data_IF_876876670109
#
_entry.id   IF_876876670109
#
_cell.length_a   1.000
_cell.length_b   1.000
_cell.length_c   1.000
_cell.angle_alpha   90.00
_cell.angle_beta   90.00
_cell.angle_gamma   90.00
#
_symmetry.space_group_name_H-M   'P 1'
#
loop_
_entity.id
_entity.type
_entity.pdbx_description
1 polymer ?
#
# COMPACT_ATOMS: atom_id res chain seq x y z
N UNK A 1 -55.76 14.19 19.84
CA UNK A 1 -55.83 14.92 18.86
C UNK A 1 -54.84 15.99 18.47
N UNK A 2 -54.56 16.08 17.22
CA UNK A 2 -53.81 17.19 16.50
C UNK A 2 -52.00 16.91 16.84
N UNK A 3 -50.77 16.84 15.97
CA UNK A 3 -51.00 17.33 14.17
C UNK A 3 -49.83 17.01 13.60
N UNK A 4 -50.20 16.20 12.63
CA UNK A 4 -49.45 15.80 11.57
C UNK A 4 -48.38 16.79 11.14
N UNK A 5 -47.01 17.14 10.90
CA UNK A 5 -46.10 17.72 9.60
C UNK A 5 -44.66 18.49 10.70
N UNK A 6 -44.02 18.48 9.57
CA UNK A 6 -43.53 18.75 8.27
C UNK A 6 -42.02 17.91 8.09
N UNK A 7 -41.77 17.17 7.20
CA UNK A 7 -40.53 16.99 6.20
C UNK A 7 -39.83 18.41 5.79
N UNK A 8 -38.94 18.55 6.62
CA UNK A 8 -37.88 19.87 6.27
C UNK A 8 -36.46 19.25 5.24
N UNK A 9 -37.16 19.07 3.94
CA UNK A 9 -35.74 18.83 2.77
C UNK A 9 -35.37 20.27 2.72
N UNK A 10 -34.01 19.83 1.84
CA UNK A 10 -33.05 20.97 1.42
C UNK A 10 -32.39 22.03 2.00
N UNK A 11 -31.03 21.45 2.12
CA UNK A 11 -30.17 22.47 1.82
C UNK A 11 -28.90 22.16 0.63
N UNK A 12 -29.02 22.17 -0.47
CA UNK A 12 -28.28 22.14 -1.69
C UNK A 12 -27.63 22.97 -1.80
N UNK A 13 -26.00 22.85 -2.38
CA UNK A 13 -25.40 23.79 -2.43
C UNK A 13 -24.33 25.10 -1.73
N UNK A 14 -23.70 24.92 -1.64
CA UNK A 14 -22.30 25.92 -2.20
C UNK A 14 -21.66 25.53 -3.02
N UNK A 15 -20.78 25.70 -4.32
CA UNK A 15 -20.61 25.67 -5.99
C UNK A 15 -18.93 25.41 -5.24
N UNK A 16 -18.24 24.30 -5.62
CA UNK A 16 -16.78 24.49 -5.77
C UNK A 16 -17.00 25.33 -6.99
N UNK A 17 -15.91 25.99 -7.58
CA UNK A 17 -15.17 26.76 -8.51
C UNK A 17 -14.71 28.24 -8.34
N UNK A 18 -13.58 28.37 -7.47
CA UNK A 18 -12.03 29.49 -7.41
C UNK A 18 -11.08 28.18 -7.59
N UNK A 19 -10.66 26.77 -7.67
CA UNK A 19 -8.92 26.78 -7.28
C UNK A 19 -9.06 26.72 -8.80
N UNK A 20 -7.92 27.24 -8.54
CA UNK A 20 -7.27 27.08 -10.40
C UNK A 20 -6.74 25.88 -10.55
N UNK A 21 -7.69 25.26 -11.83
CA UNK A 21 -7.38 23.80 -11.64
C UNK A 21 -7.00 23.07 -12.24
N UNK A 22 -6.36 22.14 -11.14
CA UNK A 22 -5.65 21.51 -11.35
C UNK A 22 -6.77 19.95 -11.41
N UNK A 23 -6.03 18.77 -12.77
CA UNK A 23 -6.95 17.94 -12.70
C UNK A 23 -7.19 17.22 -12.05
N UNK A 24 -8.38 16.51 -11.57
CA UNK A 24 -9.12 15.72 -10.61
C UNK A 24 -7.73 14.51 -10.24
N UNK A 25 -6.95 13.70 -11.70
CA UNK A 25 -6.33 12.88 -11.86
C UNK A 25 -4.93 13.39 -11.55
N UNK A 26 -4.09 14.56 -11.77
CA UNK A 26 -3.18 15.08 -11.27
C UNK A 26 -3.29 15.35 -9.66
N UNK A 27 -4.42 15.59 -9.12
CA UNK A 27 -4.64 16.00 -7.58
C UNK A 27 -4.04 14.73 -7.39
N UNK A 28 -4.82 13.11 -7.65
CA UNK A 28 -5.02 12.30 -7.01
C UNK A 28 -3.46 11.53 -7.26
N UNK A 29 -3.03 11.24 -8.42
CA UNK A 29 -1.58 10.87 -8.60
C UNK A 29 -0.36 11.62 -7.85
N UNK A 30 -0.47 12.79 -7.62
CA UNK A 30 0.27 13.59 -6.63
C UNK A 30 0.14 13.26 -5.25
N UNK A 31 -1.06 12.84 -4.58
CA UNK A 31 -1.65 12.20 -3.40
C UNK A 31 -1.20 11.05 -3.16
N UNK A 32 -0.72 10.23 -4.16
CA UNK A 32 -0.97 8.49 -3.83
C UNK A 32 1.15 9.19 -4.02
N UNK A 33 1.58 9.82 -5.02
CA UNK A 33 3.40 9.90 -5.18
C UNK A 33 3.56 10.63 -3.48
N UNK A 34 3.00 11.02 -3.25
CA UNK A 34 3.18 11.34 -1.90
C UNK A 34 3.78 10.48 -0.73
N UNK A 35 2.22 9.91 -0.56
CA UNK A 35 2.24 8.51 0.09
C UNK A 35 3.55 7.40 -0.28
N UNK A 36 3.79 7.51 -1.27
CA UNK A 36 4.89 6.86 -2.36
C UNK A 36 6.43 7.03 -1.81
N UNK A 37 6.27 8.26 -1.73
CA UNK A 37 7.61 8.85 -1.48
C UNK A 37 7.56 8.73 0.37
N UNK A 38 7.17 9.04 0.76
CA UNK A 38 7.08 8.69 1.95
C UNK A 38 7.31 7.34 2.49
N UNK A 39 6.91 6.41 2.17
CA UNK A 39 7.11 5.10 2.23
C UNK A 39 8.33 4.72 1.99
N UNK A 40 8.83 4.70 0.68
CA UNK A 40 10.28 4.64 0.12
C UNK A 40 11.33 4.96 0.81
N UNK A 41 11.23 6.17 1.98
CA UNK A 41 12.11 6.38 2.73
C UNK A 41 12.21 5.23 4.10
N UNK A 42 11.35 4.94 4.64
CA UNK A 42 11.11 3.89 5.37
C UNK A 42 10.85 2.47 5.03
N UNK A 43 10.48 2.27 3.87
CA UNK A 43 11.06 0.77 3.06
C UNK A 43 12.36 0.78 2.47
N UNK A 44 13.00 1.68 2.52
CA UNK A 44 14.71 1.78 2.46
C UNK A 44 15.27 1.53 3.97
N UNK A 45 14.97 2.33 5.11
CA UNK A 45 15.04 1.92 6.35
C UNK A 45 15.02 0.41 6.43
N UNK A 46 13.97 -0.23 6.16
CA UNK A 46 13.53 -0.88 6.64
C UNK A 46 14.30 -2.60 6.22
N UNK A 47 14.44 -1.95 4.69
CA UNK A 47 15.36 -3.12 4.05
C UNK A 47 17.08 -3.52 4.60
N UNK A 48 17.29 -1.76 4.65
CA UNK A 48 18.42 -1.75 5.41
C UNK A 48 18.79 -3.00 6.95
N UNK A 49 17.64 -2.48 7.81
CA UNK A 49 17.63 -3.30 9.27
C UNK A 49 17.84 -4.55 8.48
N UNK A 50 17.28 -4.91 7.69
CA UNK A 50 17.06 -6.43 7.30
C UNK A 50 18.41 -7.17 6.84
N UNK A 51 18.95 -6.81 6.04
CA UNK A 51 20.31 -7.04 5.90
C UNK A 51 21.54 -6.91 6.88
N UNK A 52 20.83 -5.77 7.78
CA UNK A 52 22.26 -5.98 8.87
C UNK A 52 21.03 -6.81 9.89
N UNK A 53 20.44 -7.78 9.78
CA UNK A 53 19.61 -8.89 10.86
C UNK A 53 20.51 -9.86 10.29
N UNK A 54 20.80 -9.79 9.36
CA UNK A 54 21.30 -11.46 8.25
C UNK A 54 22.28 -12.15 9.42
N UNK A 55 21.29 -13.29 9.49
CA UNK A 55 22.26 -14.43 10.28
C UNK A 55 21.98 -14.07 12.00
N UNK A 56 20.85 -12.79 12.39
CA UNK A 56 20.44 -12.97 13.59
C UNK A 56 18.98 -13.10 13.57
N UNK A 57 18.45 -14.48 14.02
CA UNK A 57 17.21 -14.58 13.77
C UNK A 57 16.18 -13.60 14.34
N UNK A 58 16.20 -13.02 15.45
CA UNK A 58 16.04 -12.06 16.48
C UNK A 58 15.61 -10.62 16.06
N UNK A 59 16.67 -10.49 15.58
CA UNK A 59 16.63 -9.50 14.81
C UNK A 59 15.85 -8.97 13.73
N UNK A 60 15.98 -9.99 12.64
CA UNK A 60 15.53 -10.38 11.39
C UNK A 60 13.76 -10.49 11.69
N UNK A 61 13.64 -11.07 12.71
CA UNK A 61 11.87 -10.52 13.15
C UNK A 61 11.72 -9.38 13.22
N UNK A 62 12.41 -8.98 14.09
CA UNK A 62 12.09 -7.17 14.33
C UNK A 62 12.08 -6.12 13.34
N UNK A 63 13.20 -6.47 12.37
CA UNK A 63 12.85 -5.50 10.64
C UNK A 63 11.72 -5.82 10.32
N UNK A 64 11.53 -7.21 9.66
CA UNK A 64 10.52 -7.92 9.27
C UNK A 64 8.95 -6.92 9.71
N UNK A 65 8.87 -7.06 11.17
CA UNK A 65 7.67 -6.52 11.63
C UNK A 65 7.23 -5.16 11.58
N UNK A 66 8.72 -4.29 11.67
CA UNK A 66 8.82 -2.98 11.58
C UNK A 66 8.38 -2.86 9.72
N UNK A 67 9.31 -3.23 8.82
CA UNK A 67 8.66 -3.49 7.32
C UNK A 67 7.15 -3.38 7.54
N UNK A 68 6.65 -4.20 8.13
CA UNK A 68 4.83 -4.85 8.08
C UNK A 68 3.99 -3.41 8.45
N UNK A 69 4.63 -2.99 9.40
CA UNK A 69 4.18 -2.31 10.05
C UNK A 69 3.93 -0.83 9.11
N UNK A 70 4.77 -0.50 8.22
CA UNK A 70 5.11 -0.09 7.22
C UNK A 70 4.33 0.37 6.49
N UNK A 71 4.04 -1.12 5.45
CA UNK A 71 3.14 -1.64 4.40
C UNK A 71 1.74 -1.17 5.20
N UNK A 72 1.16 -1.58 6.37
CA UNK A 72 -0.25 -1.82 6.79
C UNK A 72 -0.16 -0.23 6.77
N UNK A 73 0.67 0.85 7.63
CA UNK A 73 0.10 2.03 7.47
C UNK A 73 -0.16 3.11 5.77
N UNK A 74 1.16 2.07 5.06
CA UNK A 74 0.31 2.78 3.73
C UNK A 74 -0.89 2.40 3.36
N UNK A 75 -1.07 1.27 3.35
CA UNK A 75 -2.70 0.27 3.09
C UNK A 75 -3.45 1.42 3.40
N UNK A 76 -2.52 1.61 4.66
CA UNK A 76 -4.82 2.28 4.99
C UNK A 76 -4.50 3.56 4.55
N UNK A 77 -3.61 4.25 4.33
CA UNK A 77 -3.74 5.73 3.67
C UNK A 77 -4.13 5.81 2.31
N UNK A 78 -3.99 4.55 1.56
CA UNK A 78 -4.27 4.69 0.33
C UNK A 78 -5.77 4.15 0.30
N UNK A 79 -6.06 3.41 1.54
CA UNK A 79 -7.54 3.23 1.73
C UNK A 79 -8.34 4.32 1.84
N UNK A 80 -7.53 5.48 2.26
CA UNK A 80 -8.22 6.85 2.43
C UNK A 80 -8.58 7.86 1.16
N UNK A 81 -7.96 7.28 0.09
CA UNK A 81 -7.38 8.05 -0.96
C UNK A 81 -9.49 7.40 -2.29
N UNK A 82 -9.53 8.92 -2.58
CA UNK A 82 -10.56 9.14 -3.49
C UNK A 82 -10.49 8.89 -4.52
N UNK A 83 -9.99 7.32 -5.54
CA UNK A 83 -9.95 7.57 -6.96
C UNK A 83 -11.22 8.14 -7.83
N UNK A 84 -10.59 8.66 -8.67
CA UNK A 84 -11.65 9.05 -9.86
C UNK A 84 -12.22 7.96 -10.67
N UNK A 85 -13.43 8.28 -10.55
CA UNK A 85 -14.70 7.35 -11.72
C UNK A 85 -13.86 5.86 -12.40
N UNK A 86 -12.85 6.87 -13.40
CA UNK A 86 -12.38 6.11 -14.60
C UNK A 86 -10.95 5.30 -14.33
N UNK A 87 -10.59 5.81 -13.03
CA UNK A 87 -9.39 4.59 -12.85
C UNK A 87 -9.58 4.36 -11.65
N UNK A 88 -11.08 3.81 -10.68
CA UNK A 88 -11.29 3.42 -9.43
C UNK A 88 -10.83 1.83 -10.14
N UNK A 89 -11.07 1.08 -10.94
CA UNK A 89 -10.77 -0.27 -11.01
C UNK A 89 -9.32 -0.72 -10.90
N UNK A 90 -8.20 0.28 -11.56
CA UNK A 90 -7.09 -0.06 -11.38
C UNK A 90 -6.60 0.37 -10.25
N UNK A 91 -6.95 1.46 -9.52
CA UNK A 91 -6.79 1.81 -8.07
C UNK A 91 -7.17 0.42 -6.91
N UNK A 92 -8.33 -0.53 -6.95
CA UNK A 92 -8.78 -1.50 -6.05
C UNK A 92 -8.05 -2.30 -6.85
N UNK A 93 -7.23 -2.94 -7.62
CA UNK A 93 -6.33 -3.86 -8.16
C UNK A 93 -4.95 -3.48 -7.58
N UNK A 94 -4.63 -2.24 -7.48
CA UNK A 94 -3.52 -1.90 -6.84
C UNK A 94 -3.66 -2.03 -5.77
N UNK A 95 -4.73 -1.71 -4.72
CA UNK A 95 -5.16 -1.92 -3.20
C UNK A 95 -4.96 -3.44 -2.60
N UNK A 96 -5.55 -4.65 -3.34
CA UNK A 96 -5.76 -5.53 -3.74
C UNK A 96 -4.54 -6.29 -3.67
N UNK A 97 -3.01 -5.63 -4.55
CA UNK A 97 -1.19 -6.04 -4.49
C UNK A 97 -1.16 -5.93 -3.97
N UNK A 98 -1.23 -4.52 -2.83
CA UNK A 98 -0.65 -4.03 -1.61
C UNK A 98 -0.91 -4.72 -0.49
N UNK A 99 -2.25 -5.25 -0.49
CA UNK A 99 -3.10 -6.34 0.47
C UNK A 99 -2.20 -8.07 0.15
N UNK A 100 -2.02 -8.32 -0.80
CA UNK A 100 -0.95 -9.59 -0.92
C UNK A 100 0.73 -9.39 -0.76
N UNK A 101 0.86 -8.26 -0.94
CA UNK A 101 2.48 -8.34 -0.20
C UNK A 101 2.51 -8.12 1.44
N UNK A 102 1.00 -7.19 1.94
CA UNK A 102 1.31 -7.48 3.57
C UNK A 102 0.97 -9.28 4.09
N UNK A 103 0.05 -9.97 3.28
CA UNK A 103 0.18 -11.37 3.57
C UNK A 103 1.28 -12.33 3.48
N UNK A 104 2.08 -11.68 2.51
CA UNK A 104 3.58 -12.71 1.90
C UNK A 104 4.02 -12.02 3.22
N UNK A 105 4.45 -10.84 4.01
CA UNK A 105 5.29 -10.48 4.76
C UNK A 105 4.80 -11.38 6.68
N UNK A 106 3.72 -11.25 6.44
CA UNK A 106 3.37 -12.10 7.60
C UNK A 106 3.64 -13.37 7.41
N UNK A 107 3.95 -14.29 6.21
CA UNK A 107 4.40 -15.61 5.89
C UNK A 107 5.87 -15.33 6.40
N UNK A 108 6.85 -14.27 5.99
CA UNK A 108 8.09 -14.84 5.95
C UNK A 108 8.75 -15.08 7.48
N UNK A 109 8.34 -14.56 8.53
CA UNK A 109 9.09 -14.83 10.06
C UNK A 109 8.89 -16.29 9.54
N UNK A 110 7.70 -17.43 9.45
CA UNK A 110 7.61 -17.94 10.23
C UNK A 110 8.48 -18.94 8.86
N UNK A 111 8.71 -18.76 7.49
CA UNK A 111 9.23 -19.54 6.23
C UNK A 111 11.01 -19.08 6.70
N UNK A 112 11.42 -18.49 7.52
CA UNK A 112 12.88 -18.30 7.61
C UNK A 112 13.06 -18.76 9.41
N UNK A 113 12.12 -19.28 9.81
CA UNK A 113 12.18 -19.82 11.66
C UNK A 113 12.59 -21.37 10.75
N UNK A 114 11.29 -21.90 9.89
CA UNK A 114 11.40 -23.12 9.27
C UNK A 114 12.86 -23.55 8.88
N UNK A 115 13.24 -22.33 7.92
CA UNK A 115 14.79 -22.51 6.93
C UNK A 115 16.20 -22.66 7.51
N UNK A 116 16.22 -21.64 9.23
CA UNK A 116 17.07 -22.04 10.04
C UNK A 116 16.78 -23.71 10.98
N UNK A 117 15.78 -23.93 11.37
CA UNK A 117 15.71 -25.27 11.97
C UNK A 117 15.87 -26.60 11.42
N UNK A 118 15.71 -26.52 10.24
CA UNK A 118 15.71 -27.93 9.33
C UNK A 118 16.50 -27.49 8.09
N UNK A 119 16.62 -26.45 7.55
CA UNK A 119 17.13 -25.99 5.90
C UNK A 119 16.24 -26.28 5.00
N UNK A 120 15.15 -26.26 5.06
CA UNK A 120 13.65 -26.01 4.12
C UNK A 120 13.77 -24.57 3.85
N UNK A 121 14.74 -24.55 2.65
CA UNK A 121 14.42 -23.43 2.13
C UNK A 121 13.25 -22.90 0.45
N UNK A 122 12.55 -24.12 0.51
CA UNK A 122 11.63 -24.30 -0.28
C UNK A 122 10.73 -23.35 -0.35
N UNK A 123 10.28 -23.64 0.96
CA UNK A 123 8.82 -21.90 1.00
C UNK A 123 9.85 -20.72 1.10
N UNK A 124 10.37 -20.29 1.65
CA UNK A 124 11.22 -19.31 1.65
C UNK A 124 11.27 -18.12 0.20
N UNK A 125 12.13 -19.22 -0.50
CA UNK A 125 12.03 -19.25 -2.22
C UNK A 125 11.00 -18.98 -2.92
N UNK A 126 9.65 -19.63 -2.25
CA UNK A 126 8.45 -20.10 -2.94
C UNK A 126 8.15 -18.17 -2.20
N UNK A 127 7.99 -17.63 -1.48
CA UNK A 127 7.40 -16.68 -0.98
C UNK A 127 8.18 -15.47 -1.76
N UNK A 128 9.33 -15.81 -2.06
CA UNK A 128 10.12 -14.42 -1.99
C UNK A 128 9.91 -14.40 -3.67
N UNK A 129 9.67 -15.38 -4.50
CA UNK A 129 9.15 -15.47 -6.12
C UNK A 129 7.67 -14.87 -5.76
N UNK A 130 6.86 -14.76 -5.00
CA UNK A 130 5.52 -14.37 -5.00
C UNK A 130 5.80 -13.04 -4.78
N UNK A 131 6.32 -12.70 -3.92
CA UNK A 131 6.87 -11.15 -3.24
C UNK A 131 7.11 -10.38 -4.24
N UNK A 132 8.00 -11.10 -5.37
CA UNK A 132 8.64 -10.61 -6.82
C UNK A 132 7.38 -10.03 -7.71
N UNK A 133 6.77 -11.04 -7.97
CA UNK A 133 6.09 -11.35 -9.08
C UNK A 133 4.41 -10.14 -8.18
N UNK A 134 3.79 -10.19 -7.09
CA UNK A 134 3.25 -8.96 -6.33
C UNK A 134 3.35 -7.79 -6.65
N UNK A 135 5.04 -7.54 -6.36
CA UNK A 135 5.66 -6.14 -6.31
C UNK A 135 5.78 -5.58 -7.43
N UNK A 136 6.14 -6.13 -9.06
CA UNK A 136 6.16 -6.12 -9.79
C UNK A 136 4.71 -5.57 -10.83
N UNK A 137 3.55 -6.73 -10.38
CA UNK A 137 2.44 -6.62 -11.09
C UNK A 137 1.98 -5.42 -10.10
N UNK A 138 1.79 -4.75 -8.96
CA UNK A 138 1.59 -3.48 -7.91
C UNK A 138 2.70 -2.51 -9.39
N UNK A 139 3.31 -2.79 -8.98
CA UNK A 139 4.31 -1.35 -10.14
C UNK A 139 3.71 -1.16 -11.37
N UNK A 140 3.43 -2.01 -12.06
CA UNK A 140 2.64 -1.79 -13.21
C UNK A 140 0.96 -1.15 -12.77
N UNK A 141 0.39 -1.75 -12.09
CA UNK A 141 -0.50 -0.96 -11.67
C UNK A 141 -0.45 0.82 -10.99
N UNK A 142 0.71 0.86 -10.54
CA UNK A 142 1.00 2.38 -9.69
C UNK A 142 1.19 3.11 -11.15
N UNK A 143 2.00 2.75 -12.73
CA UNK A 143 1.96 3.55 -13.59
C UNK A 143 1.24 4.19 -14.15
N UNK A 144 -0.02 2.86 -14.26
CA UNK A 144 -1.50 3.50 -15.12
C UNK A 144 -2.22 4.48 -13.88
N UNK A 145 -1.65 4.42 -12.82
CA UNK A 145 -2.16 5.50 -11.73
C UNK A 145 -1.35 6.72 -11.29
N UNK A 146 -0.33 7.06 -12.24
CA UNK A 146 0.51 7.58 -12.34
C UNK A 146 1.15 7.95 -10.95
N UNK A 147 1.17 7.05 -10.22
CA UNK A 147 1.93 7.07 -8.59
C UNK A 147 3.54 6.22 -8.92
N UNK A 148 4.22 7.53 -10.02
CA UNK A 148 5.21 7.14 -10.14
C UNK A 148 6.41 7.31 -9.29
N UNK A 149 6.59 7.49 -8.11
CA UNK A 149 7.40 7.19 -6.72
C UNK A 149 6.99 5.67 -6.68
N UNK A 150 5.87 4.73 -6.75
CA UNK A 150 5.78 3.38 -5.80
C UNK A 150 6.03 2.73 -7.34
N UNK A 151 6.57 2.79 -8.57
CA UNK A 151 6.38 2.62 -9.72
C UNK A 151 8.45 2.42 -10.28
N UNK A 152 9.30 3.24 -9.67
CA UNK A 152 10.38 3.48 -9.73
C UNK A 152 11.14 2.32 -9.40
N UNK A 153 11.39 1.78 -9.06
CA UNK A 153 12.30 0.47 -8.61
C UNK A 153 11.44 -1.02 -9.32
N UNK A 154 10.24 -0.99 -9.74
CA UNK A 154 9.79 -1.99 -10.29
C UNK A 154 9.81 -2.71 -11.51
#
# INVERSE_FOLDING_TARGET
MNRTGAVALVALLTLPLAACGKDEQEEFAEQGNEICTELRARADAATKQIRAAEGEPEKLKVALTDSRGVLAETQQRFDELDAPEDQREDFDAYKVDLGQVLELYDRLPGALEAAAEDGRTRELTALQGQLTQVTKKSGIEARKLGFDSCAADS
#
